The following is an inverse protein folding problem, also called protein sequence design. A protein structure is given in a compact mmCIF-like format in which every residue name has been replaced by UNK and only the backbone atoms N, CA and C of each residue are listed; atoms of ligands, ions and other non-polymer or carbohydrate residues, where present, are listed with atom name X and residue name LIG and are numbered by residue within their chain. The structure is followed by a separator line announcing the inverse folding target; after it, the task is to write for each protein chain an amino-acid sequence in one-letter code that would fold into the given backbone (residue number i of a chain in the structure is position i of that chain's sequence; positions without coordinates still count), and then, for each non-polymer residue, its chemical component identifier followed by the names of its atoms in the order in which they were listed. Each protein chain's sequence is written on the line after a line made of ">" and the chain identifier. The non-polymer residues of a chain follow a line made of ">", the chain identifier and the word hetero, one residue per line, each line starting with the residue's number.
data_IF_610728224491
#
_entry.id   IF_610728224491
#
_cell.length_a   1.000
_cell.length_b   1.000
_cell.length_c   1.000
_cell.angle_alpha   90.00
_cell.angle_beta   90.00
_cell.angle_gamma   90.00
#
_symmetry.space_group_name_H-M   'P 1'
#
loop_
_entity.id
_entity.type
_entity.pdbx_description
1 polymer ?
#
# COMPACT_ATOMS: atom_id res chain seq x y z
N UNK A 1 26.69 9.32 -28.13
CA UNK A 1 26.46 8.14 -28.87
C UNK A 1 25.08 7.49 -29.22
N UNK A 2 24.46 7.67 -28.34
CA UNK A 2 22.95 7.07 -28.42
C UNK A 2 22.18 7.84 -29.79
N UNK A 3 21.85 9.43 -29.41
CA UNK A 3 21.54 10.41 -30.42
C UNK A 3 22.33 10.30 -32.17
N UNK A 4 23.71 10.03 -31.79
CA UNK A 4 24.22 10.06 -33.43
C UNK A 4 23.95 8.68 -33.96
N UNK A 5 23.77 7.27 -33.16
CA UNK A 5 23.38 5.81 -33.80
C UNK A 5 21.58 6.08 -34.21
N UNK A 6 20.75 6.45 -33.81
CA UNK A 6 19.84 6.78 -33.53
C UNK A 6 19.39 8.15 -34.91
N UNK A 7 20.70 8.34 -35.61
CA UNK A 7 20.47 9.86 -36.92
C UNK A 7 19.96 10.77 -36.43
N UNK A 8 20.18 11.06 -34.80
CA UNK A 8 19.13 12.48 -34.41
C UNK A 8 20.70 13.73 -34.42
N UNK A 9 21.55 12.99 -34.32
CA UNK A 9 22.34 14.10 -34.73
C UNK A 9 23.61 13.11 -35.47
N UNK A 10 24.17 14.56 -36.48
CA UNK A 10 25.18 13.55 -37.30
C UNK A 10 26.74 13.22 -36.93
N UNK A 11 27.01 13.85 -36.04
CA UNK A 11 28.42 13.69 -34.97
C UNK A 11 28.61 14.29 -33.56
N UNK A 12 29.69 14.00 -32.84
CA UNK A 12 29.89 14.84 -31.51
C UNK A 12 29.68 16.23 -31.34
N UNK A 13 30.37 16.70 -32.54
CA UNK A 13 30.54 18.24 -32.58
C UNK A 13 29.00 19.17 -32.53
N UNK A 14 28.48 18.38 -33.79
CA UNK A 14 27.06 18.53 -33.62
C UNK A 14 26.34 18.83 -32.27
N UNK A 15 26.02 17.55 -31.57
CA UNK A 15 25.82 17.44 -29.88
C UNK A 15 26.87 18.20 -28.94
N UNK A 16 27.53 18.60 -29.27
CA UNK A 16 28.85 19.67 -28.70
C UNK A 16 27.74 20.88 -28.89
N UNK A 17 27.89 21.07 -30.43
CA UNK A 17 27.24 22.51 -31.01
C UNK A 17 25.90 22.54 -30.04
N UNK A 18 24.66 21.81 -29.75
CA UNK A 18 23.67 21.82 -29.00
C UNK A 18 23.51 21.94 -27.67
N UNK A 19 24.55 21.53 -26.92
CA UNK A 19 24.89 22.01 -25.78
C UNK A 19 25.38 23.53 -25.24
N UNK A 20 26.02 23.59 -26.60
CA UNK A 20 26.70 25.25 -26.39
C UNK A 20 25.28 25.83 -26.57
N UNK A 21 24.26 26.07 -27.57
CA UNK A 21 23.16 26.70 -27.52
C UNK A 21 22.26 27.01 -26.33
N UNK A 22 22.49 25.59 -25.91
CA UNK A 22 21.71 24.84 -24.71
C UNK A 22 22.37 26.62 -23.38
N UNK A 23 23.43 26.06 -23.52
CA UNK A 23 24.30 27.16 -22.46
C UNK A 23 23.70 28.22 -23.17
N UNK A 24 24.24 29.00 -24.68
CA UNK A 24 23.90 30.24 -24.44
C UNK A 24 22.50 30.68 -24.26
N UNK A 25 21.46 30.04 -24.55
CA UNK A 25 19.98 29.94 -24.06
C UNK A 25 19.67 30.30 -23.08
N UNK A 26 20.06 29.14 -21.98
CA UNK A 26 19.80 29.55 -20.58
C UNK A 26 20.52 31.38 -20.02
N UNK A 27 21.71 31.70 -20.66
CA UNK A 27 21.66 32.93 -20.39
C UNK A 27 21.10 33.80 -21.04
N UNK A 28 20.37 33.49 -22.21
CA UNK A 28 20.07 35.02 -22.44
C UNK A 28 18.02 35.10 -21.59
N UNK A 29 17.93 33.87 -21.18
CA UNK A 29 16.61 33.90 -20.55
C UNK A 29 17.01 33.75 -18.86
N UNK A 30 18.01 34.39 -18.37
CA UNK A 30 19.11 34.28 -17.14
C UNK A 30 18.44 33.31 -16.21
N UNK A 31 18.54 31.79 -16.89
CA UNK A 31 18.46 30.41 -15.88
C UNK A 31 19.67 29.88 -15.74
N UNK A 32 20.10 29.10 -14.14
CA UNK A 32 20.97 28.80 -14.29
C UNK A 32 21.40 27.58 -15.18
N UNK A 33 22.40 26.82 -15.81
CA UNK A 33 22.72 25.60 -16.31
C UNK A 33 23.81 24.30 -15.89
N UNK A 34 23.04 23.19 -15.55
CA UNK A 34 24.21 22.23 -14.81
C UNK A 34 24.38 21.15 -15.88
N UNK A 35 25.48 20.32 -15.92
CA UNK A 35 25.93 19.50 -16.56
C UNK A 35 25.30 18.47 -15.71
N UNK A 36 24.55 17.50 -16.29
CA UNK A 36 23.98 16.13 -15.68
C UNK A 36 24.54 14.97 -16.70
N UNK A 37 24.83 13.48 -15.70
CA UNK A 37 25.55 12.69 -15.94
C UNK A 37 24.46 11.41 -16.02
N UNK A 38 23.22 11.98 -16.02
CA UNK A 38 22.29 10.88 -16.68
C UNK A 38 22.41 9.72 -15.58
N UNK A 39 23.01 9.78 -14.77
CA UNK A 39 23.46 8.11 -13.46
C UNK A 39 22.36 7.26 -13.68
N UNK A 40 22.99 6.32 -14.29
CA UNK A 40 22.11 4.90 -13.74
C UNK A 40 22.92 3.54 -13.42
N UNK A 41 24.31 3.93 -12.98
CA UNK A 41 24.99 2.52 -12.40
C UNK A 41 26.05 3.36 -11.77
N UNK A 42 27.40 2.58 -10.93
CA UNK A 42 27.91 3.20 -10.32
C UNK A 42 29.43 3.21 -10.86
N UNK A 43 29.72 2.15 -11.50
CA UNK A 43 30.55 1.92 -11.73
C UNK A 43 30.99 1.23 -13.53
N UNK A 44 32.11 1.85 -14.16
CA UNK A 44 31.96 1.37 -15.65
C UNK A 44 31.73 0.26 -16.22
N UNK A 45 31.77 -1.14 -15.50
CA UNK A 45 31.43 -2.04 -15.78
C UNK A 45 30.16 -2.44 -15.49
N UNK A 46 29.75 -1.97 -14.80
CA UNK A 46 28.36 -2.28 -14.70
C UNK A 46 27.28 -1.88 -15.40
N UNK A 47 27.40 -1.18 -16.77
CA UNK A 47 27.09 -1.29 -17.83
C UNK A 47 26.37 -2.88 -18.08
N UNK A 48 27.42 -3.79 -17.91
CA UNK A 48 27.15 -5.02 -18.43
C UNK A 48 25.82 -5.25 -17.62
N UNK A 49 25.48 -5.12 -16.17
CA UNK A 49 23.74 -5.57 -15.26
C UNK A 49 23.01 -4.48 -15.98
N UNK A 50 23.05 -3.34 -16.44
CA UNK A 50 22.03 -2.82 -17.34
C UNK A 50 21.51 -3.38 -18.21
N UNK A 51 22.71 -3.47 -19.30
CA UNK A 51 22.48 -4.21 -20.17
C UNK A 51 21.35 -5.37 -20.52
N UNK A 52 22.02 -6.52 -19.17
CA UNK A 52 21.23 -7.70 -19.16
C UNK A 52 19.64 -7.16 -18.70
N UNK A 53 19.61 -6.27 -17.72
CA UNK A 53 18.16 -6.07 -17.65
C UNK A 53 17.17 -5.46 -18.30
N UNK A 54 18.04 -4.66 -19.22
CA UNK A 54 16.96 -3.58 -20.33
C UNK A 54 16.98 -5.50 -21.26
N UNK A 55 17.13 -5.94 -21.83
CA UNK A 55 17.32 -7.00 -22.43
C UNK A 55 16.50 -7.93 -22.28
N UNK A 56 16.07 -8.61 -20.77
CA UNK A 56 15.40 -8.99 -19.95
C UNK A 56 13.69 -8.16 -20.19
N UNK A 57 13.84 -7.06 -20.29
CA UNK A 57 12.84 -6.68 -20.16
C UNK A 57 12.27 -5.94 -21.89
N UNK A 58 13.03 -6.58 -22.39
CA UNK A 58 12.72 -6.41 -24.51
C UNK A 58 12.87 -5.40 -25.15
N UNK A 59 13.71 -4.31 -24.33
CA UNK A 59 14.12 -3.11 -25.02
C UNK A 59 15.28 -3.58 -25.85
N UNK A 60 15.13 -3.13 -27.18
CA UNK A 60 15.57 -3.22 -28.80
C UNK A 60 16.59 -2.94 -28.91
N UNK A 61 17.26 -1.83 -27.55
CA UNK A 61 18.73 -0.65 -27.84
C UNK A 61 19.37 -1.55 -26.17
N UNK A 62 18.98 -2.65 -25.75
CA UNK A 62 19.70 -2.96 -24.70
C UNK A 62 21.35 -2.80 -24.99
N UNK A 63 21.54 -3.18 -26.17
CA UNK A 63 22.93 -3.11 -26.72
C UNK A 63 24.03 -2.03 -26.87
N UNK A 64 23.48 -1.24 -26.83
CA UNK A 64 24.35 0.02 -27.12
C UNK A 64 24.08 1.20 -25.91
N UNK A 65 24.40 0.58 -24.89
CA UNK A 65 24.97 1.63 -23.82
C UNK A 65 25.79 3.31 -23.68
N UNK A 66 24.90 3.93 -23.04
CA UNK A 66 26.23 5.15 -23.45
C UNK A 66 26.68 5.04 -21.96
N UNK A 67 27.77 5.74 -21.52
CA UNK A 67 28.47 5.79 -19.99
C UNK A 67 27.49 6.14 -18.78
N UNK A 68 27.02 6.38 -18.86
CA UNK A 68 25.99 6.26 -17.65
C UNK A 68 26.10 5.96 -16.10
N UNK A 69 27.79 5.79 -15.62
CA UNK A 69 28.17 5.39 -14.87
C UNK A 69 28.45 6.95 -13.88
N UNK A 70 28.95 7.16 -12.65
CA UNK A 70 28.61 7.80 -11.90
C UNK A 70 29.86 8.37 -12.27
N UNK A 71 30.14 9.16 -12.96
CA UNK A 71 31.57 10.49 -12.68
C UNK A 71 31.66 10.89 -11.91
N UNK A 72 33.13 11.57 -11.23
CA UNK A 72 33.66 12.33 -10.39
C UNK A 72 33.62 13.57 -10.74
N UNK A 73 33.80 14.74 -10.26
CA UNK A 73 34.02 16.16 -10.24
C UNK A 73 34.86 16.26 -11.37
N UNK A 74 36.21 15.62 -11.64
CA UNK A 74 37.00 15.44 -12.72
C UNK A 74 37.06 15.15 -13.80
N UNK A 75 36.03 14.02 -13.92
CA UNK A 75 35.53 13.33 -15.13
C UNK A 75 34.59 14.22 -15.81
N UNK A 76 33.57 14.90 -14.87
CA UNK A 76 32.63 15.73 -15.64
C UNK A 76 33.27 16.97 -15.97
N UNK A 77 33.96 17.27 -15.33
CA UNK A 77 34.87 18.75 -15.70
C UNK A 77 35.74 18.78 -17.19
N UNK A 78 36.55 17.37 -17.26
CA UNK A 78 36.76 16.74 -18.54
C UNK A 78 35.96 16.60 -20.01
N UNK A 79 34.70 15.95 -19.50
CA UNK A 79 33.66 15.49 -20.73
C UNK A 79 32.94 16.90 -21.31
N UNK A 80 32.84 17.98 -19.95
CA UNK A 80 32.37 18.83 -20.72
C UNK A 80 33.48 20.20 -20.75
N UNK A 81 34.99 19.63 -20.72
CA UNK A 81 36.03 20.84 -21.18
C UNK A 81 35.88 21.39 -22.90
N UNK A 82 34.72 20.83 -23.59
CA UNK A 82 34.71 21.62 -24.59
C UNK A 82 33.89 22.98 -24.80
N UNK A 83 33.47 23.18 -24.19
CA UNK A 83 32.72 24.92 -23.08
C UNK A 83 33.29 25.55 -23.08
N UNK A 84 34.92 24.79 -22.80
CA UNK A 84 36.00 26.00 -22.35
C UNK A 84 36.33 25.88 -20.44
N UNK A 85 37.18 26.19 -19.76
CA UNK A 85 37.62 25.94 -18.29
C UNK A 85 36.39 26.71 -17.53
N UNK A 86 36.22 28.05 -17.82
CA UNK A 86 35.52 28.72 -16.79
C UNK A 86 33.95 28.57 -16.92
N UNK A 87 33.56 28.01 -18.55
CA UNK A 87 31.90 27.82 -18.12
C UNK A 87 32.01 25.88 -17.88
N UNK A 88 32.81 25.13 -18.32
CA UNK A 88 32.96 23.56 -17.34
C UNK A 88 32.58 23.88 -16.20
N UNK A 89 33.29 24.64 -15.31
CA UNK A 89 33.23 24.89 -13.51
C UNK A 89 32.16 25.66 -13.45
N UNK A 90 31.90 26.60 -13.97
CA UNK A 90 30.17 27.38 -13.99
C UNK A 90 29.20 26.04 -14.10
N UNK A 91 29.11 25.32 -15.08
CA UNK A 91 27.78 24.43 -15.11
C UNK A 91 27.90 23.00 -14.40
N UNK A 92 29.52 23.19 -13.85
CA UNK A 92 29.32 21.39 -13.13
C UNK A 92 29.65 21.34 -11.86
N UNK A 93 30.12 22.74 -11.45
CA UNK A 93 30.40 22.70 -9.99
C UNK A 93 29.55 23.88 -9.44
N UNK A 94 29.85 24.93 -10.17
CA UNK A 94 29.38 26.37 -9.06
C UNK A 94 27.83 26.30 -9.34
N UNK A 95 26.81 26.12 -10.48
CA UNK A 95 25.43 25.78 -11.01
C UNK A 95 24.86 25.06 -9.80
N UNK A 96 25.60 24.02 -9.70
CA UNK A 96 24.90 22.98 -9.12
C UNK A 96 24.65 22.81 -7.80
N UNK A 97 25.94 23.78 -7.33
CA UNK A 97 26.55 23.61 -5.91
C UNK A 97 24.96 25.49 -5.33
N UNK A 98 24.45 26.13 -6.19
CA UNK A 98 23.97 27.26 -5.81
C UNK A 98 22.73 26.51 -6.02
N UNK A 99 22.34 25.50 -6.95
CA UNK A 99 20.69 24.96 -6.57
C UNK A 99 20.56 24.58 -5.15
N UNK A 100 21.35 23.41 -5.17
CA UNK A 100 21.41 22.81 -4.10
C UNK A 100 21.58 24.13 -2.42
N UNK A 101 21.84 24.89 -3.03
CA UNK A 101 22.20 25.68 -1.58
C UNK A 101 21.13 26.59 -1.29
N UNK A 102 19.79 26.47 -2.75
CA UNK A 102 19.06 27.33 -2.38
C UNK A 102 17.47 26.07 -2.02
N UNK A 103 17.96 24.84 -1.89
CA UNK A 103 16.80 23.86 -1.95
C UNK A 103 16.74 24.07 0.04
N UNK A 104 15.39 24.73 0.42
CA UNK A 104 14.72 24.27 2.21
C UNK A 104 14.46 22.83 2.38
N UNK A 105 15.07 22.38 3.63
CA UNK A 105 14.64 21.04 4.19
C UNK A 105 12.76 21.19 4.24
N UNK A 106 11.75 20.90 3.12
CA UNK A 106 10.42 20.80 3.36
C UNK A 106 10.13 19.01 3.94
N UNK A 107 9.36 19.31 4.86
CA UNK A 107 8.74 18.38 5.48
C UNK A 107 6.98 18.37 4.53
N UNK A 108 7.02 17.75 3.37
CA UNK A 108 5.44 17.63 2.65
C UNK A 108 4.38 16.75 3.07
N UNK A 109 4.56 15.89 4.08
CA UNK A 109 3.96 14.96 5.23
C UNK A 109 3.83 14.98 6.72
N UNK A 110 3.35 15.68 7.39
CA UNK A 110 2.75 16.26 8.24
C UNK A 110 3.17 14.56 9.07
N UNK A 111 3.99 14.59 10.59
CA UNK A 111 3.90 13.40 11.46
C UNK A 111 2.77 12.94 11.90
N UNK A 112 1.99 14.07 11.84
CA UNK A 112 0.60 13.34 12.46
C UNK A 112 -0.32 12.72 11.56
N UNK A 113 -0.76 12.19 11.67
CA UNK A 113 -2.11 11.21 11.04
C UNK A 113 -3.03 11.71 11.42
N UNK A 114 -4.39 12.05 10.49
CA UNK A 114 -5.80 13.03 10.68
C UNK A 114 -6.78 12.11 10.16
N UNK A 115 -6.69 10.50 10.86
CA UNK A 115 -8.07 10.07 10.63
C UNK A 115 -9.39 10.42 10.38
N UNK A 116 -10.41 10.21 9.83
CA UNK A 116 -12.06 10.66 9.11
C UNK A 116 -12.26 11.03 10.81
N UNK A 117 -13.50 11.77 11.30
CA UNK A 117 -13.73 11.67 12.20
C UNK A 117 -15.66 11.44 12.02
N UNK A 118 -15.90 10.15 12.75
CA UNK A 118 -17.39 9.87 12.12
C UNK A 118 -18.19 9.71 13.71
N UNK A 119 -19.17 10.79 13.55
CA UNK A 119 -19.47 11.00 15.00
C UNK A 119 -20.83 9.61 15.55
N UNK A 120 -20.37 8.90 16.62
CA UNK A 120 -20.89 7.54 17.21
C UNK A 120 -19.91 6.49 16.48
N UNK A 121 -19.22 6.50 15.95
CA UNK A 121 -18.32 4.83 15.31
C UNK A 121 -18.28 4.07 16.36
N UNK A 122 -17.41 4.40 17.60
CA UNK A 122 -17.41 3.57 19.19
C UNK A 122 -18.70 2.82 19.37
N UNK A 123 -19.82 3.30 19.25
CA UNK A 123 -21.31 2.78 19.72
C UNK A 123 -21.42 1.67 17.96
N UNK A 124 -21.61 2.55 16.95
CA UNK A 124 -22.17 1.42 16.04
C UNK A 124 -21.03 0.62 15.56
N UNK A 125 -19.45 0.24 15.46
CA UNK A 125 -19.02 -0.76 15.55
C UNK A 125 -19.26 -1.71 16.82
N UNK A 126 -19.07 -1.45 18.19
CA UNK A 126 -19.51 -1.87 18.86
C UNK A 126 -20.94 -3.01 18.78
N UNK A 127 -22.14 -2.18 18.71
CA UNK A 127 -23.43 -2.66 18.35
C UNK A 127 -23.31 -3.65 17.02
N UNK A 128 -23.17 -2.98 16.52
CA UNK A 128 -23.03 -3.90 14.82
C UNK A 128 -21.79 -5.30 14.90
N UNK A 129 -21.17 -5.79 15.88
CA UNK A 129 -20.28 -6.95 15.84
C UNK A 129 -21.34 -7.44 16.93
N UNK A 130 -21.97 -6.81 18.31
CA UNK A 130 -22.46 -7.36 19.22
C UNK A 130 -23.58 -8.02 18.38
N UNK A 131 -24.43 -7.54 18.02
CA UNK A 131 -25.86 -8.02 17.12
C UNK A 131 -25.31 -9.01 16.11
N UNK A 132 -24.33 -9.05 15.42
CA UNK A 132 -23.68 -10.20 14.65
C UNK A 132 -23.68 -11.71 15.10
N UNK A 133 -22.80 -11.13 16.25
CA UNK A 133 -22.32 -12.29 17.38
C UNK A 133 -23.02 -13.03 18.34
N UNK A 134 -24.44 -12.19 18.55
CA UNK A 134 -25.22 -12.95 19.21
C UNK A 134 -25.87 -14.06 17.96
N UNK A 135 -26.05 -12.95 16.74
CA UNK A 135 -27.21 -13.95 15.94
C UNK A 135 -26.25 -15.55 15.42
N UNK A 136 -24.58 -15.55 15.90
CA UNK A 136 -23.98 -16.60 15.30
C UNK A 136 -24.29 -17.66 16.55
N UNK A 137 -23.25 -16.96 17.76
CA UNK A 137 -23.36 -17.62 18.89
C UNK A 137 -24.66 -17.55 20.03
N UNK A 138 -25.39 -17.17 19.85
CA UNK A 138 -26.60 -17.01 21.04
C UNK A 138 -26.24 -15.62 21.82
N UNK A 139 -27.06 -15.28 22.97
CA UNK A 139 -26.67 -14.49 23.60
C UNK A 139 -25.78 -14.68 24.71
N UNK A 140 -26.13 -15.88 25.31
CA UNK A 140 -24.93 -16.68 26.65
C UNK A 140 -23.39 -16.62 25.78
N UNK A 141 -22.49 -16.22 25.28
CA UNK A 141 -21.55 -16.12 24.22
C UNK A 141 -20.52 -17.31 25.17
N UNK A 142 -19.89 -18.17 24.01
CA UNK A 142 -18.91 -18.93 24.39
C UNK A 142 -17.71 -17.79 25.27
N UNK A 143 -16.97 -18.63 26.35
CA UNK A 143 -16.00 -17.84 27.19
C UNK A 143 -14.77 -17.39 25.85
N UNK A 144 -14.47 -18.42 24.94
CA UNK A 144 -13.29 -18.34 24.20
C UNK A 144 -13.59 -16.74 22.76
N UNK A 145 -15.16 -17.13 22.90
CA UNK A 145 -15.31 -15.96 22.15
C UNK A 145 -15.28 -14.40 22.80
N UNK A 146 -15.87 -14.82 24.12
CA UNK A 146 -16.49 -13.05 24.93
C UNK A 146 -15.15 -12.59 24.91
N UNK A 147 -13.62 -13.43 25.25
CA UNK A 147 -12.58 -12.63 25.46
C UNK A 147 -12.00 -12.29 24.10
N UNK A 148 -11.98 -13.29 22.81
CA UNK A 148 -11.81 -12.39 22.32
C UNK A 148 -12.21 -10.83 21.34
N UNK A 149 -13.68 -11.14 21.79
CA UNK A 149 -14.60 -10.16 21.50
C UNK A 149 -14.07 -8.61 22.15
N UNK A 150 -14.11 -8.85 23.56
CA UNK A 150 -13.37 -7.61 24.71
C UNK A 150 -12.60 -7.21 24.29
N UNK A 151 -11.17 -8.52 24.00
CA UNK A 151 -10.01 -7.91 23.73
C UNK A 151 -9.75 -7.05 22.51
N UNK A 152 -10.13 -7.59 21.58
CA UNK A 152 -10.48 -6.54 20.38
C UNK A 152 -11.23 -5.18 20.26
N UNK A 153 -12.72 -5.31 20.49
CA UNK A 153 -13.46 -4.16 20.59
C UNK A 153 -12.47 -2.86 21.57
N UNK A 154 -12.21 -3.26 22.83
CA UNK A 154 -11.17 -2.46 23.91
C UNK A 154 -9.76 -1.92 23.05
N UNK A 155 -8.99 -2.69 21.87
CA UNK A 155 -7.66 -2.09 21.11
C UNK A 155 -8.46 -1.31 20.68
N UNK A 156 -8.95 -2.02 19.18
CA UNK A 156 -10.12 -0.72 18.31
C UNK A 156 -10.26 0.61 18.96
N UNK A 157 -11.20 0.58 19.94
CA UNK A 157 -11.92 1.51 20.00
C UNK A 157 -10.68 2.84 21.07
N UNK A 158 -9.81 2.24 22.20
CA UNK A 158 -9.43 3.00 22.93
C UNK A 158 -7.79 3.26 21.82
N UNK A 159 -8.00 2.63 20.98
CA UNK A 159 -6.65 3.57 19.96
C UNK A 159 -7.51 4.36 18.67
N UNK A 160 -9.07 4.07 18.65
CA UNK A 160 -9.59 5.71 18.03
C UNK A 160 -9.71 4.65 16.55
N UNK A 161 -9.80 3.98 16.45
CA UNK A 161 -9.63 2.55 15.35
C UNK A 161 -11.05 2.16 15.00
N UNK A 162 -11.70 2.07 15.60
CA UNK A 162 -13.05 1.98 15.27
C UNK A 162 -13.95 2.58 14.13
N UNK A 163 -13.25 4.20 13.55
CA UNK A 163 -13.59 4.56 12.83
C UNK A 163 -12.94 4.31 11.53
N UNK A 164 -12.23 3.34 11.31
CA UNK A 164 -11.76 2.97 10.06
C UNK A 164 -12.25 1.95 10.06
N UNK A 165 -12.69 0.74 10.46
CA UNK A 165 -13.73 -0.34 10.54
C UNK A 165 -14.74 -0.11 9.97
N UNK A 166 -15.50 1.02 10.59
CA UNK A 166 -16.98 1.71 10.51
C UNK A 166 -16.80 2.12 8.45
N UNK A 167 -15.44 2.53 8.43
CA UNK A 167 -15.50 2.98 6.73
C UNK A 167 -15.41 1.17 5.48
N UNK A 168 -14.53 0.68 6.13
CA UNK A 168 -14.27 -0.25 5.93
C UNK A 168 -15.58 -1.48 5.51
N UNK A 169 -16.07 -1.47 6.45
CA UNK A 169 -17.56 -2.43 6.56
C UNK A 169 -18.67 -1.63 5.20
N UNK A 170 -18.85 0.31 5.59
CA UNK A 170 -19.23 0.71 4.24
C UNK A 170 -19.30 0.30 3.08
N UNK A 171 -17.91 0.61 2.92
CA UNK A 171 -17.03 0.32 1.59
C UNK A 171 -18.15 -1.12 1.17
N UNK A 172 -17.78 -1.96 1.89
CA UNK A 172 -17.61 -3.38 1.71
C UNK A 172 -19.63 -3.93 1.85
N UNK A 173 -20.60 -3.29 2.43
CA UNK A 173 -21.66 -3.00 2.38
C UNK A 173 -22.19 -2.45 1.01
N UNK A 174 -21.52 -1.59 0.52
CA UNK A 174 -22.07 -1.00 -0.30
C UNK A 174 -22.02 -1.75 -1.86
N UNK A 175 -20.52 -2.43 -2.21
CA UNK A 175 -20.04 -3.65 -2.80
C UNK A 175 -21.15 -4.32 -3.09
N UNK A 176 -21.45 -5.12 -1.79
CA UNK A 176 -21.91 -6.22 -1.66
C UNK A 176 -24.21 -5.44 -1.70
N UNK A 177 -24.26 -4.54 -2.22
CA UNK A 177 -25.60 -3.74 -2.69
C UNK A 177 -25.69 -3.42 -3.91
N UNK A 178 -24.31 -3.78 -4.25
CA UNK A 178 -24.14 -3.19 -5.57
C UNK A 178 -24.27 -4.59 -6.44
N UNK A 179 -24.35 -6.08 -6.07
CA UNK A 179 -24.56 -7.19 -6.08
C UNK A 179 -22.99 -7.79 -6.81
N UNK A 180 -21.41 -6.79 -6.32
CA UNK A 180 -20.50 -7.36 -6.60
C UNK A 180 -19.75 -7.85 -4.72
N UNK A 181 -19.16 -9.15 -4.93
CA UNK A 181 -18.48 -9.53 -4.02
C UNK A 181 -16.97 -8.86 -3.86
N UNK A 182 -16.61 -8.94 -2.11
CA UNK A 182 -15.12 -8.24 -2.09
C UNK A 182 -14.66 -9.12 -1.19
N UNK A 183 -13.03 -9.41 -1.76
CA UNK A 183 -12.54 -10.31 -0.96
C UNK A 183 -11.27 -9.27 0.14
N UNK A 184 -11.89 -9.37 1.22
CA UNK A 184 -10.34 -9.56 1.97
C UNK A 184 -8.83 -10.03 1.76
N UNK A 185 -8.03 -9.10 2.04
CA UNK A 185 -6.25 -9.33 1.94
C UNK A 185 -5.19 -8.67 2.89
N UNK A 186 -4.28 -9.70 3.67
CA UNK A 186 -3.71 -9.24 4.38
C UNK A 186 -4.15 -9.58 5.99
N UNK A 187 -3.42 -8.77 7.03
CA UNK A 187 -3.94 -9.00 8.65
C UNK A 187 -5.28 -8.83 8.93
N UNK A 188 -6.31 -8.50 8.06
CA UNK A 188 -7.43 -7.75 8.72
C UNK A 188 -8.33 -9.41 9.04
N UNK A 189 -7.86 -10.50 8.31
CA UNK A 189 -8.32 -11.58 8.86
C UNK A 189 -7.90 -12.45 10.13
N UNK A 190 -7.23 -11.87 10.37
CA UNK A 190 -7.09 -12.25 11.99
C UNK A 190 -7.92 -11.28 13.35
N UNK A 191 -8.76 -10.56 12.84
CA UNK A 191 -9.61 -9.42 13.21
C UNK A 191 -10.77 -10.29 13.25
N UNK A 192 -11.29 -10.69 14.69
CA UNK A 192 -12.77 -10.97 14.84
C UNK A 192 -13.91 -10.00 15.02
N UNK A 193 -13.41 -8.81 15.10
CA UNK A 193 -14.55 -7.85 14.90
C UNK A 193 -14.47 -7.51 13.58
N UNK A 194 -13.80 -7.72 12.68
CA UNK A 194 -13.76 -7.62 10.95
C UNK A 194 -14.57 -8.55 10.71
N UNK A 195 -14.38 -9.76 10.99
CA UNK A 195 -15.58 -10.90 10.96
C UNK A 195 -17.03 -10.48 11.25
N UNK A 196 -17.06 -9.52 12.39
CA UNK A 196 -18.02 -10.08 12.74
C UNK A 196 -19.28 -8.61 12.57
N UNK A 197 -18.36 -7.35 12.06
CA UNK A 197 -18.75 -6.19 11.42
C UNK A 197 -19.02 -6.57 9.25
N UNK A 198 -18.96 -7.87 9.20
CA UNK A 198 -18.91 -8.30 8.02
C UNK A 198 -17.85 -7.52 6.46
N UNK A 199 -16.63 -7.01 7.27
CA UNK A 199 -15.58 -6.69 6.49
C UNK A 199 -14.53 -7.82 5.94
N UNK A 200 -14.49 -9.15 6.67
CA UNK A 200 -13.63 -10.27 6.00
C UNK A 200 -14.43 -11.49 6.41
N UNK A 201 -14.38 -12.48 5.58
CA UNK A 201 -15.38 -13.91 5.81
C UNK A 201 -13.73 -14.81 6.62
N UNK A 202 -13.63 -14.08 6.62
CA UNK A 202 -11.87 -14.94 7.75
C UNK A 202 -12.34 -14.74 9.35
N UNK A 203 -12.93 -16.00 9.90
CA UNK A 203 -12.82 -15.69 11.49
C UNK A 203 -11.67 -16.49 11.98
N UNK A 204 -11.03 -15.31 12.41
CA UNK A 204 -9.84 -15.97 13.31
C UNK A 204 -9.84 -16.83 14.44
N UNK A 205 -11.27 -17.33 15.44
CA UNK A 205 -11.62 -17.99 16.18
C UNK A 205 -10.77 -19.05 15.78
N UNK A 206 -10.42 -19.97 17.22
CA UNK A 206 -9.80 -21.31 17.09
C UNK A 206 -11.01 -21.92 16.12
N UNK A 207 -10.84 -23.29 15.72
CA UNK A 207 -11.46 -24.24 14.70
C UNK A 207 -12.91 -24.72 15.79
N UNK A 208 -13.75 -24.58 15.21
CA UNK A 208 -15.15 -24.95 15.70
C UNK A 208 -16.57 -25.56 15.26
N UNK A 209 -17.33 -26.37 15.68
CA UNK A 209 -18.73 -25.93 15.62
C UNK A 209 -19.17 -25.31 16.08
N UNK A 210 -20.39 -24.83 15.29
CA UNK A 210 -21.56 -23.98 15.49
C UNK A 210 -22.58 -24.36 14.99
N UNK A 211 -23.81 -24.42 15.77
CA UNK A 211 -25.20 -24.80 15.43
C UNK A 211 -25.91 -23.67 15.34
N UNK A 212 -26.54 -23.56 13.41
CA UNK A 212 -27.21 -22.70 12.98
C UNK A 212 -28.85 -22.08 13.71
N UNK A 213 -29.33 -23.44 14.37
CA UNK A 213 -30.40 -23.28 14.95
C UNK A 213 -30.23 -23.19 16.80
N UNK A 214 -30.02 -23.72 17.68
CA UNK A 214 -29.59 -23.85 18.96
C UNK A 214 -28.33 -22.97 19.39
N UNK A 215 -27.38 -22.61 18.90
CA UNK A 215 -26.37 -21.89 18.66
C UNK A 215 -25.09 -22.46 19.35
N UNK A 216 -25.74 -23.86 19.96
CA UNK A 216 -24.41 -24.81 21.06
C UNK A 216 -23.19 -24.59 19.87
N UNK A 217 -22.00 -24.38 20.49
CA UNK A 217 -20.86 -24.77 20.11
C UNK A 217 -19.58 -25.75 20.96
N UNK A 218 -18.79 -26.27 19.85
CA UNK A 218 -17.55 -26.49 20.28
C UNK A 218 -16.60 -26.07 19.69
N UNK A 219 -15.10 -25.78 20.75
CA UNK A 219 -13.83 -25.13 20.08
C UNK A 219 -13.08 -26.20 20.51
N UNK A 220 -12.31 -26.63 19.64
CA UNK A 220 -10.98 -27.31 19.40
C UNK A 220 -9.54 -25.99 19.89
N UNK A 221 -9.28 -26.63 21.01
CA UNK A 221 -7.84 -25.23 21.26
C UNK A 221 -6.61 -25.89 21.75
N UNK A 222 -5.97 -27.49 21.56
CA UNK A 222 -5.43 -28.28 21.50
C UNK A 222 -4.37 -27.96 20.72
N UNK A 223 -4.87 -27.48 19.39
CA UNK A 223 -3.86 -27.56 18.10
C UNK A 223 -3.86 -28.84 17.53
N UNK A 224 -4.98 -29.38 17.77
CA UNK A 224 -5.25 -30.94 17.02
C UNK A 224 -5.88 -30.58 15.70
N UNK A 225 -6.65 -29.50 15.09
CA UNK A 225 -6.95 -29.06 14.00
C UNK A 225 -6.32 -27.74 13.76
N UNK A 226 -6.21 -27.45 12.81
CA UNK A 226 -5.60 -26.21 12.14
C UNK A 226 -6.76 -25.35 11.18
N UNK A 227 -7.77 -26.06 10.79
CA UNK A 227 -8.43 -24.80 10.37
C UNK A 227 -10.02 -25.93 11.01
N UNK A 228 -11.24 -24.94 10.89
CA UNK A 228 -12.57 -25.48 11.14
C UNK A 228 -13.38 -25.89 9.49
N UNK A 229 -12.65 -25.72 8.64
CA UNK A 229 -12.79 -26.80 7.65
C UNK A 229 -12.22 -27.92 7.41
N UNK A 230 -11.02 -28.26 8.06
CA UNK A 230 -10.53 -29.55 7.94
C UNK A 230 -11.65 -30.27 9.15
N UNK A 231 -12.42 -30.09 10.05
CA UNK A 231 -13.54 -30.41 10.79
C UNK A 231 -14.53 -31.78 9.73
N UNK A 232 -14.66 -32.89 10.47
CA UNK A 232 -15.26 -33.71 9.64
C UNK A 232 -16.81 -33.45 10.08
N UNK A 233 -17.64 -33.51 9.08
CA UNK A 233 -18.93 -33.30 9.05
C UNK A 233 -19.98 -33.92 9.90
N UNK A 234 -20.65 -33.44 11.04
CA UNK A 234 -21.58 -33.93 11.67
C UNK A 234 -23.06 -32.71 12.18
N UNK A 235 -23.85 -33.77 12.77
CA UNK A 235 -25.09 -32.84 13.23
C UNK A 235 -25.42 -32.85 14.27
N UNK A 236 -25.73 -31.40 14.30
CA UNK A 236 -25.46 -30.89 15.71
C UNK A 236 -26.88 -32.27 16.97
N UNK A 237 -26.18 -32.47 17.95
CA UNK A 237 -27.27 -33.60 18.93
C UNK A 237 -28.15 -33.16 19.33
N UNK A 238 -28.54 -31.65 19.41
CA UNK A 238 -29.64 -31.55 19.95
C UNK A 238 -30.75 -31.33 19.31
N UNK A 239 -30.40 -30.86 17.90
CA UNK A 239 -31.23 -30.21 16.51
C UNK A 239 -31.23 -31.04 15.38
N UNK A 240 -30.68 -32.13 15.52
CA UNK A 240 -30.63 -32.70 14.24
C UNK A 240 -30.10 -32.07 12.99
N UNK A 241 -29.54 -30.83 13.24
CA UNK A 241 -29.02 -29.92 11.65
C UNK A 241 -27.54 -30.33 11.61
N UNK A 242 -27.20 -30.05 10.26
CA UNK A 242 -25.93 -29.96 10.64
C UNK A 242 -25.10 -28.78 10.98
N UNK A 243 -23.87 -28.99 11.36
CA UNK A 243 -22.94 -27.87 12.12
C UNK A 243 -22.46 -26.82 11.11
N UNK A 244 -22.20 -25.70 11.20
CA UNK A 244 -21.21 -24.60 10.58
C UNK A 244 -19.79 -25.30 11.29
N UNK A 245 -19.07 -25.40 10.40
CA UNK A 245 -17.53 -25.21 10.85
C UNK A 245 -16.83 -24.21 10.36
N UNK A 246 -16.20 -23.50 11.37
CA UNK A 246 -15.55 -22.25 11.13
C UNK A 246 -14.27 -22.12 12.12
N UNK A 247 -13.67 -21.11 11.81
CA UNK A 247 -12.13 -20.70 12.30
C UNK A 247 -11.05 -21.26 12.29
N UNK A 248 -10.08 -20.39 12.35
CA UNK A 248 -8.73 -20.46 11.36
C UNK A 248 -7.41 -20.33 12.56
N UNK A 249 -7.88 -20.27 13.74
CA UNK A 249 -6.95 -19.98 14.33
C UNK A 249 -5.43 -18.67 14.54
N UNK A 250 -6.06 -17.71 14.13
CA UNK A 250 -5.28 -16.26 13.73
C UNK A 250 -5.18 -15.68 14.19
N UNK A 251 -3.97 -15.27 15.72
CA UNK A 251 -3.58 -14.26 16.48
C UNK A 251 -4.05 -13.08 16.07
N UNK A 252 -4.81 -12.16 16.79
CA UNK A 252 -5.45 -11.07 16.88
C UNK A 252 -3.91 -10.32 16.98
N UNK A 253 -3.17 -10.28 17.48
CA UNK A 253 -1.88 -9.57 17.46
C UNK A 253 -0.86 -9.43 16.23
N UNK A 254 -1.39 -9.94 15.23
CA UNK A 254 -0.73 -10.26 14.07
C UNK A 254 -1.46 -8.98 13.30
N UNK A 255 -2.62 -8.39 13.73
CA UNK A 255 -3.15 -7.25 12.99
C UNK A 255 -2.87 -5.79 13.52
N UNK A 256 -2.95 -5.54 15.07
CA UNK A 256 -2.61 -4.84 15.61
C UNK A 256 -1.69 -4.72 16.25
N UNK A 257 -0.87 -5.56 16.28
CA UNK A 257 0.44 -5.67 17.57
C UNK A 257 0.08 -6.36 18.82
N UNK A 258 1.07 -6.49 19.65
CA UNK A 258 0.59 -7.20 20.99
C UNK A 258 0.25 -5.91 22.00
N UNK A 259 0.68 -4.67 21.71
CA UNK A 259 0.42 -3.27 22.51
C UNK A 259 -1.05 -2.68 21.93
N UNK A 260 -1.75 -3.12 20.87
CA UNK A 260 -2.84 -2.62 19.58
C UNK A 260 -2.33 -1.20 19.43
N UNK A 261 -0.98 -0.98 19.23
CA UNK A 261 -0.57 0.43 18.80
C UNK A 261 0.12 0.40 17.08
N UNK A 262 -0.12 -1.21 16.26
CA UNK A 262 -0.02 -0.68 14.92
C UNK A 262 -1.24 -0.63 14.56
N UNK A 263 -1.01 0.53 13.49
CA UNK A 263 -2.25 0.95 12.52
C UNK A 263 -3.33 0.15 11.53
N UNK A 264 -4.04 -0.14 11.90
CA UNK A 264 -4.58 -1.25 10.93
C UNK A 264 -4.63 -0.27 9.58
N UNK A 265 -4.51 -1.80 9.02
CA UNK A 265 -3.97 -1.64 7.59
C UNK A 265 -5.11 -2.78 6.80
N UNK A 266 -6.39 -1.89 6.59
CA UNK A 266 -7.44 -2.98 5.53
C UNK A 266 -7.00 -3.06 4.54
N UNK A 267 -6.78 -4.27 4.08
CA UNK A 267 -7.19 -4.33 2.45
C UNK A 267 -7.90 -5.17 1.89
N UNK A 268 -8.68 -4.53 0.73
CA UNK A 268 -10.35 -4.65 0.19
C UNK A 268 -9.77 -4.97 -1.28
N UNK A 269 -10.59 -6.13 -1.59
CA UNK A 269 -10.23 -6.11 -3.15
C UNK A 269 -11.84 -6.31 -3.88
N UNK A 270 -11.94 -4.54 -4.46
CA UNK A 270 -13.24 -4.29 -4.91
C UNK A 270 -13.04 -4.81 -6.08
N UNK A 271 -14.27 -5.69 -6.85
CA UNK A 271 -14.12 -5.70 -8.52
C UNK A 271 -14.13 -4.82 -9.29
N UNK A 272 -13.34 -4.89 -10.36
CA UNK A 272 -12.96 -4.11 -11.32
C UNK A 272 -13.94 -3.05 -12.46
N UNK A 273 -15.32 -3.85 -11.88
CA UNK A 273 -16.51 -3.10 -12.92
C UNK A 273 -16.86 -2.15 -11.43
N UNK A 274 -16.70 -2.57 -10.30
CA UNK A 274 -17.43 -1.99 -9.46
C UNK A 274 -16.08 -0.56 -8.24
N UNK A 275 -15.10 -0.93 -8.65
CA UNK A 275 -14.43 0.03 -8.01
C UNK A 275 -14.21 1.34 -8.38
N UNK A 276 -14.50 2.18 -9.56
CA UNK A 276 -14.69 3.80 -9.83
C UNK A 276 -16.17 4.09 -8.38
N UNK A 277 -17.14 3.32 -8.47
CA UNK A 277 -17.89 3.59 -8.14
C UNK A 277 -18.10 3.16 -6.39
N UNK A 278 -17.16 2.59 -6.28
CA UNK A 278 -16.93 2.41 -4.62
C UNK A 278 -15.81 3.43 -3.94
N UNK A 279 -14.68 4.12 -5.21
CA UNK A 279 -13.71 5.08 -4.85
C UNK A 279 -14.83 6.69 -4.76
N UNK A 280 -16.43 6.72 -6.14
CA UNK A 280 -17.12 7.78 -5.67
C UNK A 280 -17.54 7.84 -4.49
N UNK A 281 -18.18 6.23 -3.49
CA UNK A 281 -18.70 6.37 -2.67
C UNK A 281 -18.02 7.18 -1.70
N UNK A 282 -16.84 7.31 -0.90
CA UNK A 282 -16.37 7.92 -0.27
C UNK A 282 -16.36 9.17 -0.12
N UNK A 283 -16.66 9.94 -1.41
CA UNK A 283 -17.48 11.24 -1.74
C UNK A 283 -18.73 11.00 -0.73
N UNK A 284 -19.66 10.39 -0.81
CA UNK A 284 -20.39 10.63 -0.12
C UNK A 284 -20.79 10.36 1.81
N UNK A 285 -19.55 9.80 1.75
CA UNK A 285 -19.62 9.72 3.43
C UNK A 285 -18.60 10.60 3.59
N UNK A 286 -17.83 11.12 3.53
CA UNK A 286 -16.53 12.32 3.70
C UNK A 286 -17.04 13.63 2.78
N UNK A 287 -17.60 13.94 2.13
CA UNK A 287 -18.31 15.01 1.09
C UNK A 287 -17.27 15.62 0.23
N UNK A 288 -17.87 16.02 -1.44
CA UNK A 288 -17.12 15.90 -2.31
C UNK A 288 -16.04 17.30 -2.36
N UNK A 289 -14.72 16.91 -2.45
CA UNK A 289 -13.71 17.81 -1.80
C UNK A 289 -12.68 17.59 -0.98
N UNK A 290 -12.96 16.49 0.02
CA UNK A 290 -12.43 16.11 1.22
C UNK A 290 -11.80 14.65 0.71
N UNK A 291 -11.94 13.92 -0.63
CA UNK A 291 -11.27 12.50 -0.66
C UNK A 291 -10.63 12.94 -2.53
N UNK A 292 -9.50 12.31 -1.72
CA UNK A 292 -8.66 12.35 -3.21
C UNK A 292 -7.26 11.00 -3.81
N UNK A 293 -7.25 10.76 -4.62
CA UNK A 293 -6.57 10.02 -5.38
C UNK A 293 -4.58 10.41 -4.73
N UNK A 294 -4.47 9.53 -3.24
CA UNK A 294 -3.12 9.41 -3.19
C UNK A 294 -1.89 9.46 -5.09
N UNK A 295 -1.23 9.82 -4.88
CA UNK A 295 -0.54 9.89 -6.29
C UNK A 295 0.47 8.24 -6.43
N UNK A 296 0.61 7.83 -7.27
CA UNK A 296 1.83 6.80 -7.10
C UNK A 296 3.22 7.17 -7.09
#
# INVERSE_FOLDING_TARGET
>A
AYLIEKGNVKDEEELKDINRKIYNLAKEVNKPTVATGDVHFLEPQDEAFRRIIMAGQGFGDAENQPPLYFKTTEEMLKEFSYLGEDIAKEVVIKNPQEIAASVDILKPIPDETYPPKIEGADDDIRNMTMNKVHSIYGENLPEVVQKRLDKELNSIINNGYAVLYLIAQKLVAKSYADGYLVGSRGSVGSSFVATMSDITEVNGLPPHYVCPKCKKSQFFLDGSVSSGADLPDKDCPNCGVPYIKDGHDIPFETFLGFEGDKEPDIDLNFSGDNQADIHKYTEVLFGKGYVFKAGT
#
